data_IF_805223476139
#
_entry.id   IF_805223476139
#
_cell.length_a   1.000
_cell.length_b   1.000
_cell.length_c   1.000
_cell.angle_alpha   90.00
_cell.angle_beta   90.00
_cell.angle_gamma   90.00
#
_symmetry.space_group_name_H-M   'P 1'
#
loop_
_entity.id
_entity.type
_entity.pdbx_description
1 polymer ?
#
# COMPACT_ATOMS: atom_id res chain seq x y z
N UNK A 1 11.58 18.47 0.08
CA UNK A 1 11.84 17.86 1.51
C UNK A 1 11.56 16.30 1.95
N UNK A 2 12.81 15.63 2.60
CA UNK A 2 12.63 14.34 2.59
C UNK A 2 11.74 13.77 4.10
N UNK A 3 11.15 12.88 3.89
CA UNK A 3 10.17 12.66 5.12
C UNK A 3 10.54 12.61 6.48
N UNK A 4 11.99 12.16 6.50
CA UNK A 4 12.71 12.45 7.64
C UNK A 4 12.84 13.51 8.42
N UNK A 5 12.39 14.62 7.99
CA UNK A 5 12.31 16.12 8.29
C UNK A 5 10.75 16.08 8.98
N UNK A 6 10.10 15.19 9.05
CA UNK A 6 8.96 15.26 9.17
C UNK A 6 8.04 14.28 9.99
N UNK A 7 8.93 13.39 10.46
CA UNK A 7 8.56 12.75 11.80
C UNK A 7 9.43 12.81 13.03
N UNK A 8 8.96 13.64 13.25
CA UNK A 8 9.62 13.96 15.14
C UNK A 8 8.83 14.21 16.13
N UNK A 9 7.59 13.72 15.96
CA UNK A 9 6.61 13.95 16.85
C UNK A 9 5.33 12.54 16.93
N UNK A 10 5.08 11.99 17.84
CA UNK A 10 4.11 11.43 17.46
C UNK A 10 2.81 11.79 16.70
N UNK A 11 2.26 12.87 16.37
CA UNK A 11 1.20 13.44 15.55
C UNK A 11 1.12 13.13 13.99
N UNK A 12 2.66 13.30 13.84
CA UNK A 12 3.57 13.23 12.35
C UNK A 12 3.33 11.95 12.02
N UNK A 13 3.84 11.21 12.63
CA UNK A 13 4.33 9.40 12.70
C UNK A 13 2.70 8.93 12.27
N UNK A 14 1.44 10.04 13.52
CA UNK A 14 0.36 8.92 13.39
C UNK A 14 -0.32 9.72 11.88
N UNK A 15 0.17 10.04 11.20
CA UNK A 15 -0.44 10.95 10.26
C UNK A 15 0.02 10.23 8.74
N UNK A 16 1.47 10.01 9.25
CA UNK A 16 1.82 8.94 7.84
C UNK A 16 1.20 7.69 8.45
N UNK A 17 1.17 7.13 9.36
CA UNK A 17 0.45 5.62 9.64
C UNK A 17 -0.86 5.85 9.20
N UNK A 18 -1.95 7.26 8.99
CA UNK A 18 -2.95 7.30 8.50
C UNK A 18 -2.97 7.31 6.74
N UNK A 19 -1.81 7.91 6.45
CA UNK A 19 -1.77 7.74 4.87
C UNK A 19 -1.82 6.59 4.26
N UNK A 20 -0.53 5.76 5.08
CA UNK A 20 -0.28 3.88 5.09
C UNK A 20 -2.05 3.73 4.95
N UNK A 21 -2.70 3.74 5.80
CA UNK A 21 -4.14 3.35 5.62
C UNK A 21 -4.90 2.92 4.53
N UNK A 22 -4.83 4.21 4.28
CA UNK A 22 -5.70 4.89 2.68
C UNK A 22 -5.26 4.51 2.01
N UNK A 23 -4.00 4.65 1.52
CA UNK A 23 -2.91 4.22 0.50
C UNK A 23 -3.03 2.67 -0.09
N UNK A 24 -3.59 1.71 1.45
CA UNK A 24 -4.27 0.05 1.39
C UNK A 24 -5.36 0.15 0.77
N UNK A 25 -6.10 0.98 0.95
CA UNK A 25 -7.34 0.97 0.75
C UNK A 25 -7.87 1.04 -0.76
N UNK A 26 -7.07 2.08 -0.81
CA UNK A 26 -7.01 2.62 -2.46
C UNK A 26 -6.29 0.95 -3.29
N UNK A 27 -5.29 0.25 -2.50
CA UNK A 27 -4.78 -0.61 -3.60
C UNK A 27 -6.02 -1.73 -3.93
N UNK A 28 -6.27 -1.90 -2.45
CA UNK A 28 -7.41 -3.21 -2.56
C UNK A 28 -8.65 -2.96 -2.82
N UNK A 29 -9.12 -1.28 -3.41
CA UNK A 29 -10.01 -1.15 -4.07
C UNK A 29 -9.80 -1.59 -5.77
N UNK A 30 -8.67 -0.51 -5.85
CA UNK A 30 -8.26 -1.10 -7.16
C UNK A 30 -7.87 -2.69 -7.79
N UNK A 31 -8.02 -3.37 -6.75
CA UNK A 31 -7.69 -5.00 -7.45
C UNK A 31 -9.38 -5.30 -7.61
N UNK A 32 -10.09 -5.22 -6.63
CA UNK A 32 -11.48 -5.50 -6.56
C UNK A 32 -12.23 -5.25 -7.94
N UNK A 33 -11.66 -4.20 -8.33
CA UNK A 33 -12.32 -2.95 -9.63
C UNK A 33 -11.95 -3.55 -10.83
N UNK A 34 -10.56 -4.17 -10.91
CA UNK A 34 -10.45 -4.65 -12.06
C UNK A 34 -10.65 -6.07 -12.56
N UNK A 35 -11.18 -6.67 -11.19
CA UNK A 35 -11.96 -7.85 -11.46
C UNK A 35 -13.34 -8.07 -11.87
N UNK A 36 -14.38 -7.23 -10.86
CA UNK A 36 -15.87 -6.49 -11.39
C UNK A 36 -15.57 -5.53 -12.98
N UNK A 37 -14.69 -5.35 -13.67
CA UNK A 37 -15.38 -4.72 -14.56
C UNK A 37 -14.35 -5.49 -15.89
N UNK A 38 -14.32 -6.82 -15.40
CA UNK A 38 -13.95 -7.68 -16.94
C UNK A 38 -15.44 -8.09 -16.99
N UNK A 39 -15.16 -8.21 -18.87
CA UNK A 39 -16.64 -9.04 -19.58
C UNK A 39 -16.91 -10.08 -19.08
N UNK A 40 -17.80 -11.06 -19.54
CA UNK A 40 -18.14 -11.98 -19.21
C UNK A 40 -16.70 -12.72 -20.32
N UNK A 41 -17.13 -12.36 -21.11
CA UNK A 41 -15.99 -13.11 -22.22
C UNK A 41 -14.61 -13.19 -21.48
N UNK A 42 -14.27 -11.60 -21.03
CA UNK A 42 -12.77 -11.63 -20.33
C UNK A 42 -12.96 -12.68 -19.58
N UNK A 43 -13.72 -13.02 -18.68
CA UNK A 43 -13.43 -13.62 -17.23
C UNK A 43 -13.43 -15.03 -17.68
N UNK A 44 -13.75 -15.43 -18.70
CA UNK A 44 -13.37 -16.71 -19.50
C UNK A 44 -11.87 -16.97 -20.23
N UNK A 45 -11.37 -15.66 -20.40
CA UNK A 45 -10.10 -15.82 -20.81
C UNK A 45 -8.92 -15.11 -20.15
N UNK A 46 -9.27 -14.82 -18.54
CA UNK A 46 -8.71 -14.70 -17.14
C UNK A 46 -7.94 -15.69 -17.04
N UNK A 47 -6.48 -15.56 -16.98
CA UNK A 47 -5.72 -16.60 -16.13
C UNK A 47 -5.60 -16.64 -14.89
N UNK A 48 -5.77 -17.72 -14.84
CA UNK A 48 -5.57 -18.17 -12.99
C UNK A 48 -5.03 -17.55 -12.22
N UNK A 49 -3.18 -17.28 -12.90
CA UNK A 49 -2.55 -16.82 -12.20
C UNK A 49 -3.11 -15.22 -11.81
N UNK A 50 -3.09 -14.47 -12.93
CA UNK A 50 -3.75 -12.94 -12.39
C UNK A 50 -4.88 -12.58 -11.76
N UNK A 51 -6.13 -13.88 -11.74
CA UNK A 51 -6.92 -13.96 -10.86
C UNK A 51 -6.75 -14.01 -9.45
N UNK A 52 -5.89 -14.94 -9.12
CA UNK A 52 -5.20 -15.15 -7.69
C UNK A 52 -4.08 -14.11 -7.41
N UNK A 53 -3.84 -12.92 -8.51
CA UNK A 53 -2.87 -12.25 -7.86
C UNK A 53 -3.47 -11.23 -7.21
N UNK A 54 -4.74 -10.42 -7.90
CA UNK A 54 -5.53 -9.89 -7.35
C UNK A 54 -6.05 -10.07 -6.42
N UNK A 55 -6.69 -11.34 -6.06
CA UNK A 55 -6.89 -11.94 -4.68
C UNK A 55 -6.03 -11.67 -3.41
N UNK A 56 -5.13 -12.09 -3.90
CA UNK A 56 -4.28 -12.20 -2.86
C UNK A 56 -3.29 -10.60 -2.48
N UNK A 57 -3.29 -9.74 -3.65
CA UNK A 57 -3.52 -8.11 -3.04
C UNK A 57 -4.38 -7.53 -2.32
N UNK A 58 -5.34 -7.96 -2.49
CA UNK A 58 -6.46 -7.19 -2.06
C UNK A 58 -6.49 -7.76 -0.72
N UNK A 59 -5.99 -9.22 -0.27
CA UNK A 59 -5.98 -9.51 0.91
C UNK A 59 -5.33 -8.95 1.98
N UNK A 60 -4.24 -9.23 0.97
CA UNK A 60 -2.76 -8.45 1.96
C UNK A 60 -2.81 -7.02 2.23
N UNK A 61 -3.66 -5.96 1.54
CA UNK A 61 -3.55 -4.78 1.75
C UNK A 61 -4.38 -4.60 2.89
N UNK A 62 -5.43 -5.08 2.57
CA UNK A 62 -6.31 -5.55 4.12
C UNK A 62 -5.63 -6.03 5.23
N UNK A 63 -5.12 -6.21 5.02
CA UNK A 63 -3.79 -7.20 6.30
C UNK A 63 -2.89 -5.82 6.93
N UNK A 64 -2.41 -5.57 5.92
CA UNK A 64 -1.31 -4.55 5.69
C UNK A 64 -2.32 -3.31 6.76
N UNK A 65 -3.49 -2.88 6.07
CA UNK A 65 -4.38 -1.75 6.86
C UNK A 65 -4.52 -2.06 8.36
N UNK A 66 -5.29 -3.43 8.60
CA UNK A 66 -5.12 -3.91 10.05
C UNK A 66 -4.04 -3.51 11.12
N UNK A 67 -3.21 -3.93 10.24
CA UNK A 67 -1.41 -3.74 11.53
C UNK A 67 -1.26 -2.77 11.75
N UNK A 68 -1.26 -1.53 10.00
CA UNK A 68 -1.16 0.09 10.49
C UNK A 68 -1.99 0.96 11.69
N UNK A 69 -3.62 0.13 11.36
CA UNK A 69 -4.40 1.08 12.57
C UNK A 69 -4.32 0.01 14.01
N UNK A 70 -3.67 -1.12 13.86
CA UNK A 70 -3.06 -1.29 15.43
C UNK A 70 -2.11 -0.24 15.68
N UNK A 71 -1.30 -0.08 15.26
CA UNK A 71 0.11 0.94 15.69
C UNK A 71 -1.00 2.11 15.97
N UNK A 72 -1.60 2.68 14.97
CA UNK A 72 -2.29 4.18 15.64
C UNK A 72 -2.98 4.10 16.74
N UNK A 73 -3.77 2.88 17.02
CA UNK A 73 -4.62 2.82 18.20
C UNK A 73 -3.34 2.26 19.51
N UNK A 74 -2.55 2.49 19.53
CA UNK A 74 -1.06 1.96 20.39
C UNK A 74 -0.97 3.55 20.64
N UNK A 75 -0.65 4.34 19.98
CA UNK A 75 -0.36 5.32 19.92
C UNK A 75 -1.43 6.36 20.90
N UNK A 76 -0.62 7.19 21.51
CA UNK A 76 -0.99 8.91 22.48
C UNK A 76 -1.42 10.00 21.46
N UNK A 77 -2.14 9.82 19.81
CA UNK A 77 -1.61 10.87 19.56
C UNK A 77 -3.00 11.24 18.90
N UNK A 78 -3.43 12.35 18.64
CA UNK A 78 -4.41 13.24 17.86
C UNK A 78 -4.36 12.54 16.47
N UNK A 79 -5.27 12.01 15.87
CA UNK A 79 -5.33 11.76 14.32
C UNK A 79 -6.24 12.76 13.32
N UNK A 80 -6.30 12.71 12.58
CA UNK A 80 -6.68 13.31 11.18
C UNK A 80 -7.84 12.71 11.20
N UNK A 81 -9.13 13.25 10.47
CA UNK A 81 -10.45 12.55 9.50
C UNK A 81 -9.79 11.80 8.64
N UNK A 82 -10.32 10.92 8.17
CA UNK A 82 -9.97 10.21 6.94
C UNK A 82 -10.26 10.34 6.05
N UNK A 83 -11.06 11.39 5.68
CA UNK A 83 -11.66 11.86 4.32
C UNK A 83 -10.84 13.03 3.76
N UNK A 84 -10.01 13.78 4.71
CA UNK A 84 -9.02 14.82 4.40
C UNK A 84 -7.77 14.10 3.85
N UNK A 85 -7.15 12.82 4.46
CA UNK A 85 -6.10 12.10 3.96
C UNK A 85 -6.70 11.16 2.74
N UNK A 86 -7.84 11.18 2.90
CA UNK A 86 -8.17 10.60 1.28
C UNK A 86 -8.64 10.73 0.06
N UNK A 87 -8.69 12.01 0.49
CA UNK A 87 -8.38 13.40 -0.86
C UNK A 87 -7.06 13.58 -0.86
N UNK A 88 -5.85 13.52 -0.43
CA UNK A 88 -5.03 13.56 -0.39
C UNK A 88 -3.87 12.38 -1.52
N UNK A 89 -4.65 11.19 -0.84
CA UNK A 89 -4.18 10.34 -1.47
C UNK A 89 -4.53 10.38 -2.88
N UNK A 90 -6.46 10.00 -3.13
CA UNK A 90 -6.68 10.03 -4.64
C UNK A 90 -5.84 10.78 -5.20
N UNK A 91 -5.48 12.34 -5.43
CA UNK A 91 -5.53 13.24 -6.17
C UNK A 91 -3.65 13.08 -5.96
N UNK A 92 -2.95 12.16 -5.78
CA UNK A 92 -1.56 11.81 -6.03
C UNK A 92 -1.82 10.31 -6.69
N UNK A 93 -2.93 9.97 -7.03
CA UNK A 93 -3.25 7.79 -7.80
C UNK A 93 -3.81 8.79 -8.86
N UNK A 94 -2.98 8.60 -9.91
CA UNK A 94 -3.62 8.32 -11.03
C UNK A 94 -4.87 7.64 -11.34
N UNK A 95 -5.79 7.70 -11.79
CA UNK A 95 -6.60 6.94 -11.95
C UNK A 95 -6.51 6.03 -13.70
N UNK A 96 -5.73 5.11 -13.91
CA UNK A 96 -5.49 4.08 -15.17
C UNK A 96 -6.48 3.21 -15.28
N UNK A 97 -7.41 3.41 -16.06
CA UNK A 97 -8.57 2.39 -16.91
C UNK A 97 -7.83 1.46 -17.89
N UNK A 98 -7.04 -0.45 -17.44
CA UNK A 98 -6.41 -1.27 -17.81
C UNK A 98 -7.58 -1.36 -19.28
N UNK A 99 -6.87 -1.70 -20.24
CA UNK A 99 -8.09 -2.22 -21.46
C UNK A 99 -7.71 -3.35 -21.48
N UNK A 100 -6.35 -4.10 -21.41
CA UNK A 100 -6.17 -5.51 -21.35
C UNK A 100 -5.66 -5.87 -19.95
N UNK A 101 -5.27 -6.84 -20.27
CA UNK A 101 -4.29 -7.56 -19.14
C UNK A 101 -3.07 -7.38 -19.02
N UNK A 102 -2.36 -6.85 -19.65
CA UNK A 102 -1.08 -6.15 -19.79
C UNK A 102 -0.85 -5.19 -18.96
N UNK A 103 -1.91 -4.10 -19.34
CA UNK A 103 -2.34 -2.79 -18.72
C UNK A 103 -2.54 -2.95 -17.23
N UNK A 104 -3.28 -4.17 -17.16
CA UNK A 104 -4.27 -4.16 -15.75
C UNK A 104 -2.99 -5.18 -14.83
N UNK A 105 -2.03 -5.37 -15.34
CA UNK A 105 -0.76 -5.95 -14.68
C UNK A 105 0.23 -4.80 -14.47
N UNK A 106 0.39 -4.22 -15.52
CA UNK A 106 1.41 -3.02 -15.03
C UNK A 106 0.67 -1.49 -14.29
N UNK A 107 -0.77 -1.34 -13.88
CA UNK A 107 -1.61 -0.97 -13.13
C UNK A 107 -1.02 -1.97 -11.61
N UNK A 108 -0.99 -2.81 -11.35
CA UNK A 108 -0.57 -3.58 -10.59
C UNK A 108 0.54 -3.45 -10.08
N UNK A 109 1.40 -3.61 -10.75
CA UNK A 109 2.93 -2.97 -10.64
C UNK A 109 3.15 -1.79 -10.02
N UNK A 110 2.86 -1.12 -11.01
CA UNK A 110 2.53 0.40 -10.07
C UNK A 110 2.00 0.39 -8.85
N UNK A 111 1.10 -0.08 -8.42
CA UNK A 111 0.30 -0.10 -7.20
C UNK A 111 1.76 -0.78 -6.37
N UNK A 112 2.13 -1.83 -6.48
CA UNK A 112 3.08 -2.59 -5.30
C UNK A 112 4.21 -1.71 -5.34
N UNK A 113 5.17 -1.20 -6.38
CA UNK A 113 5.91 -0.24 -6.18
C UNK A 113 5.42 0.65 -5.69
N UNK A 114 4.80 1.53 -5.84
CA UNK A 114 4.34 2.97 -4.99
C UNK A 114 4.19 2.55 -3.60
N UNK A 115 3.74 1.43 -2.88
CA UNK A 115 3.58 1.13 -1.79
C UNK A 115 5.11 0.86 -1.00
N UNK A 116 5.63 -0.28 -1.49
CA UNK A 116 7.09 -0.27 -1.33
C UNK A 116 8.03 0.71 -1.40
N UNK A 117 7.83 2.25 -2.32
CA UNK A 117 8.60 3.08 -1.93
C UNK A 117 8.02 4.25 -0.60
N UNK A 118 6.62 3.84 -0.30
CA UNK A 118 6.04 4.64 1.12
C UNK A 118 6.51 4.25 2.03
N UNK A 119 6.73 2.79 2.03
CA UNK A 119 7.41 2.11 3.30
C UNK A 119 8.50 2.02 3.86
N UNK A 120 9.35 2.41 2.53
CA UNK A 120 10.75 2.41 2.20
C UNK A 120 11.73 3.82 2.84
N UNK A 121 10.08 4.94 2.50
CA UNK A 121 10.85 6.28 3.05
C UNK A 121 10.23 6.26 4.17
N UNK A 122 9.59 5.95 4.83
CA UNK A 122 9.09 5.88 6.24
C UNK A 122 10.01 4.80 7.14
N UNK A 123 10.08 4.30 6.46
CA UNK A 123 11.61 3.75 7.79
C UNK A 123 12.44 4.35 7.76
N UNK A 124 13.01 4.38 6.20
CA UNK A 124 14.29 5.77 6.59
C UNK A 124 13.93 6.92 7.29
N UNK A 125 12.90 7.53 7.41
CA UNK A 125 12.47 8.75 8.18
C UNK A 125 12.19 8.35 9.71
N UNK A 126 12.09 7.20 9.68
CA UNK A 126 11.83 6.66 11.58
C UNK A 126 13.14 6.32 12.16
N UNK A 127 14.26 5.64 10.96
CA UNK A 127 15.26 5.81 11.37
C UNK A 127 16.38 6.74 11.70
N UNK A 128 15.88 7.78 11.35
CA UNK A 128 16.73 8.77 10.83
C UNK A 128 16.66 10.25 12.40
N UNK A 129 15.10 9.41 12.62
CA UNK A 129 14.87 10.79 13.92
C UNK A 129 14.85 10.56 15.64
N UNK A 130 15.47 11.19 15.70
CA UNK A 130 16.06 11.08 17.27
C UNK A 130 14.58 11.50 18.22
N UNK A 131 13.44 11.56 18.10
CA UNK A 131 12.41 11.71 18.98
C UNK A 131 11.96 10.52 19.62
N UNK A 132 11.02 10.75 20.38
CA UNK A 132 10.37 10.01 21.82
C UNK A 132 9.12 10.09 20.72
N UNK A 133 9.03 8.76 21.11
CA UNK A 133 6.79 8.45 20.56
C UNK A 133 6.68 7.43 21.24
N UNK A 134 5.27 7.75 21.53
CA UNK A 134 4.45 6.70 22.76
C UNK A 134 4.48 5.85 22.37
N UNK A 135 4.65 5.51 20.86
CA UNK A 135 5.39 3.84 20.99
C UNK A 135 6.42 3.12 21.02
N UNK A 136 6.17 2.40 20.95
CA UNK A 136 7.95 1.49 20.78
C UNK A 136 8.59 1.89 19.82
N UNK A 137 9.23 2.44 18.99
CA UNK A 137 9.90 2.39 17.63
C UNK A 137 10.62 1.48 17.21
N UNK A 138 10.93 0.31 17.71
CA UNK A 138 11.46 -1.13 17.65
C UNK A 138 10.24 -1.79 16.90
N UNK A 139 9.29 -1.76 17.51
CA UNK A 139 7.49 -2.18 17.14
C UNK A 139 7.13 -1.36 16.30
N UNK A 140 6.88 -0.59 15.73
CA UNK A 140 6.72 0.21 14.71
C UNK A 140 7.15 -0.31 13.55
N UNK A 141 9.01 -0.18 13.92
CA UNK A 141 9.89 -0.42 12.36
C UNK A 141 9.83 -2.08 12.06
N UNK A 142 9.42 -2.97 13.10
CA UNK A 142 9.76 -4.38 12.44
C UNK A 142 8.15 -4.95 12.10
N UNK A 143 6.72 -3.64 12.34
CA UNK A 143 5.90 -3.89 11.35
C UNK A 143 6.08 -3.46 9.84
N UNK A 144 6.37 -2.03 9.73
CA UNK A 144 7.04 -1.57 8.70
C UNK A 144 8.01 -2.60 7.56
N UNK A 145 9.02 -2.95 8.86
CA UNK A 145 9.64 -4.00 7.84
C UNK A 145 8.96 -4.98 6.89
N UNK A 146 7.94 -5.99 7.99
CA UNK A 146 7.25 -7.16 7.70
C UNK A 146 6.75 -6.74 6.01
N UNK A 147 5.72 -5.62 6.17
CA UNK A 147 4.54 -4.77 5.08
C UNK A 147 5.84 -4.27 4.08
N UNK A 148 6.45 -3.76 4.00
CA UNK A 148 7.78 -3.40 3.05
C UNK A 148 8.19 -5.04 2.27
N UNK A 149 8.86 -5.61 3.06
CA UNK A 149 9.32 -6.98 2.54
C UNK A 149 8.02 -7.80 1.61
N UNK A 150 6.55 -7.46 1.94
CA UNK A 150 5.63 -8.08 1.42
C UNK A 150 5.20 -7.30 0.17
N UNK A 151 5.33 -6.40 0.52
CA UNK A 151 4.93 -5.42 -1.16
C UNK A 151 6.22 -5.68 -2.06
N UNK A 152 7.67 -5.73 -1.70
CA UNK A 152 8.72 -6.34 -2.41
C UNK A 152 8.59 -7.59 -3.50
N UNK A 153 7.80 -8.46 -2.25
CA UNK A 153 7.19 -10.55 -2.69
C UNK A 153 6.28 -9.78 -3.85
N UNK A 154 5.38 -8.69 -3.51
CA UNK A 154 4.36 -8.47 -4.62
C UNK A 154 4.71 -8.02 -5.87
N UNK A 155 5.78 -6.92 -6.03
CA UNK A 155 6.69 -6.41 -7.33
C UNK A 155 7.41 -7.89 -7.94
N UNK A 156 7.34 -8.75 -7.31
CA UNK A 156 8.60 -9.95 -7.71
C UNK A 156 7.14 -10.93 -8.71
N UNK A 157 6.58 -11.19 -7.97
CA UNK A 157 5.22 -11.29 -8.35
C UNK A 157 4.31 -11.12 -9.33
N UNK A 158 4.34 -10.09 -9.60
CA UNK A 158 4.06 -9.13 -11.24
C UNK A 158 4.62 -9.59 -11.76
N UNK A 159 5.70 -9.44 -11.61
CA UNK A 159 6.99 -9.39 -12.80
C UNK A 159 6.74 -10.35 -13.35
N UNK A 160 6.86 -11.81 -12.30
CA UNK A 160 7.05 -13.25 -13.12
C UNK A 160 5.98 -13.33 -13.83
N UNK A 161 4.86 -12.91 -13.61
CA UNK A 161 3.22 -12.79 -14.55
C UNK A 161 3.69 -12.75 -15.33
N UNK A 162 4.26 -11.18 -15.95
CA UNK A 162 4.33 -10.58 -16.73
C UNK A 162 5.98 -10.94 -17.67
N UNK A 163 6.83 -11.36 -17.23
CA UNK A 163 7.17 -12.73 -17.69
C UNK A 163 7.05 -13.43 -18.68
N UNK A 164 6.12 -14.39 -18.09
CA UNK A 164 5.73 -15.71 -18.49
C UNK A 164 4.55 -15.38 -20.04
N UNK A 165 3.96 -14.23 -19.74
CA UNK A 165 3.23 -13.68 -20.88
C UNK A 165 3.71 -12.98 -21.84
N UNK A 166 5.36 -12.65 -22.27
CA UNK A 166 5.82 -12.37 -23.11
C UNK A 166 6.14 -13.43 -24.39
#
# INVERSE_FOLDING_TARGET
MSLGQRVSTDRQLARLLQIGVVLEEVVEARAYSHLESLSDAERDELDDAIEQLLDHAAEESAEHRARLESLIDEMDAETVGYDEIELLVRENYAQNQPEDFDGLLYDQLCNEETAYKFYDDLIEAIEASDADYSIDQQGVLDTLYAIREEEKEGVEEVTAIMEERE
#
